data_IF_312945645346
#
_entry.id   IF_312945645346
#
_cell.length_a   1.000
_cell.length_b   1.000
_cell.length_c   1.000
_cell.angle_alpha   90.00
_cell.angle_beta   90.00
_cell.angle_gamma   90.00
#
_symmetry.space_group_name_H-M   'P 1'
#
loop_
_entity.id
_entity.type
_entity.pdbx_description
1 polymer ?
#
# COMPACT_ATOMS: atom_id res chain seq x y z
N UNK A 1 53.61 13.33 -12.90
CA UNK A 1 53.12 13.93 -11.03
C UNK A 1 52.60 13.15 -10.33
N UNK A 2 52.87 11.61 -10.09
CA UNK A 2 51.76 11.17 -9.59
C UNK A 2 51.68 10.88 -8.17
N UNK A 3 50.69 11.11 -7.88
CA UNK A 3 50.01 11.39 -6.19
C UNK A 3 50.05 9.93 -5.58
N UNK A 4 50.28 9.52 -4.86
CA UNK A 4 50.23 7.78 -4.25
C UNK A 4 49.28 7.83 -3.85
N UNK A 5 48.31 7.60 -3.88
CA UNK A 5 46.92 7.06 -2.92
C UNK A 5 46.66 6.45 -1.97
N UNK A 6 47.61 6.37 -1.08
CA UNK A 6 47.50 5.80 -0.04
C UNK A 6 45.83 4.90 0.89
N UNK A 7 45.73 3.87 -0.25
CA UNK A 7 44.17 2.90 0.18
C UNK A 7 44.20 2.74 1.53
N UNK A 8 44.86 2.54 2.31
CA UNK A 8 44.80 2.21 3.79
C UNK A 8 44.21 3.58 4.89
N UNK A 9 44.42 4.52 4.35
CA UNK A 9 43.87 5.75 5.02
C UNK A 9 42.12 5.84 4.82
N UNK A 10 42.17 5.63 3.72
CA UNK A 10 40.79 5.70 2.87
C UNK A 10 39.71 4.28 3.33
N UNK A 11 40.19 3.45 3.54
CA UNK A 11 39.78 2.12 4.38
C UNK A 11 39.74 2.34 6.14
N UNK A 12 40.29 3.04 6.61
CA UNK A 12 40.17 3.72 7.65
C UNK A 12 39.02 4.56 7.95
N UNK A 13 38.62 5.40 6.82
CA UNK A 13 37.69 6.69 7.16
C UNK A 13 36.56 5.78 6.87
N UNK A 14 36.35 5.13 6.15
CA UNK A 14 35.29 4.31 5.93
C UNK A 14 34.54 3.36 6.70
N UNK A 15 35.61 3.19 7.86
CA UNK A 15 35.11 2.41 8.88
C UNK A 15 34.97 3.10 10.05
N UNK A 16 34.85 4.28 9.72
CA UNK A 16 34.53 5.35 11.21
C UNK A 16 32.91 5.82 10.80
N UNK A 17 32.09 5.71 9.24
CA UNK A 17 31.10 6.18 9.45
C UNK A 17 30.40 4.90 9.49
N UNK A 18 30.45 3.93 9.61
CA UNK A 18 29.25 2.82 10.09
C UNK A 18 28.75 3.02 11.71
N UNK A 19 29.83 3.66 12.36
CA UNK A 19 29.83 3.29 13.59
C UNK A 19 28.85 4.90 14.39
N UNK A 20 27.92 5.24 13.69
CA UNK A 20 26.89 6.00 13.83
C UNK A 20 26.08 6.18 12.94
N UNK A 21 25.08 4.81 13.10
CA UNK A 21 23.85 5.35 12.19
C UNK A 21 22.97 3.97 13.05
N UNK A 22 23.34 3.81 14.43
CA UNK A 22 22.31 3.55 15.47
C UNK A 22 21.32 4.64 15.33
N UNK A 23 19.80 4.51 14.65
CA UNK A 23 18.82 5.42 15.22
C UNK A 23 18.64 5.39 17.02
N UNK A 24 19.01 6.51 17.55
CA UNK A 24 18.25 6.65 18.64
C UNK A 24 17.04 7.32 18.86
N UNK A 25 16.31 5.96 19.38
CA UNK A 25 14.86 6.66 19.21
C UNK A 25 14.77 7.54 20.56
N UNK A 26 14.69 8.57 20.23
CA UNK A 26 14.49 9.96 21.04
C UNK A 26 12.87 10.07 21.12
N UNK A 27 12.17 9.43 22.09
CA UNK A 27 10.83 9.55 22.70
C UNK A 27 11.21 10.95 23.07
N UNK A 28 9.70 12.09 22.13
CA UNK A 28 9.94 13.42 22.54
C UNK A 28 8.82 13.67 23.33
N UNK A 29 9.44 14.20 24.89
CA UNK A 29 8.68 13.90 26.05
C UNK A 29 7.46 14.85 26.04
N UNK A 30 6.74 15.57 24.78
CA UNK A 30 5.91 16.59 25.20
C UNK A 30 4.83 16.38 24.18
N UNK A 31 4.31 15.33 23.91
CA UNK A 31 2.91 14.53 23.87
C UNK A 31 2.50 14.68 25.52
N UNK A 32 1.38 15.35 25.56
CA UNK A 32 0.70 15.46 27.11
C UNK A 32 -0.58 13.95 26.37
N UNK A 33 -0.25 13.14 26.08
CA UNK A 33 -1.12 11.96 25.65
C UNK A 33 -1.66 11.28 27.35
N UNK A 34 -2.46 11.58 27.39
CA UNK A 34 -3.44 11.12 29.10
C UNK A 34 -3.54 9.82 29.13
N UNK A 35 -2.60 8.53 27.81
CA UNK A 35 -2.54 7.28 28.43
C UNK A 35 -1.79 7.20 28.96
N UNK A 36 -1.62 7.25 30.62
CA UNK A 36 -0.91 6.97 31.88
C UNK A 36 -1.33 5.22 32.15
N UNK A 37 -1.05 4.26 31.07
CA UNK A 37 -1.24 2.86 31.04
C UNK A 37 -0.22 2.63 33.25
N UNK A 38 -0.57 1.33 33.44
CA UNK A 38 -0.11 1.16 34.58
C UNK A 38 1.33 0.44 34.65
N UNK A 39 2.38 0.35 35.71
CA UNK A 39 3.11 0.11 35.70
C UNK A 39 3.80 -1.16 34.81
N UNK A 40 2.40 -2.29 35.39
CA UNK A 40 2.32 -3.68 35.18
C UNK A 40 2.62 -4.13 33.66
N UNK A 41 1.32 -3.10 33.24
CA UNK A 41 1.22 -3.26 31.81
C UNK A 41 2.79 -3.13 30.83
N UNK A 42 2.90 -1.79 31.80
CA UNK A 42 4.12 -1.19 30.76
C UNK A 42 5.26 -2.51 30.56
N UNK A 43 5.76 -2.87 31.62
CA UNK A 43 6.59 -4.04 32.19
C UNK A 43 6.43 -5.15 31.57
N UNK A 44 4.82 -5.77 30.78
CA UNK A 44 4.93 -6.41 30.01
C UNK A 44 4.60 -6.87 28.95
N UNK A 45 4.41 -5.39 28.37
CA UNK A 45 4.72 -4.76 27.21
C UNK A 45 6.23 -4.69 26.70
N UNK A 46 7.15 -4.29 27.83
CA UNK A 46 8.40 -4.62 27.44
C UNK A 46 9.31 -5.64 27.31
N UNK A 47 8.70 -6.72 28.15
CA UNK A 47 8.97 -8.12 27.98
C UNK A 47 8.71 -8.86 26.47
N UNK A 48 7.71 -8.15 25.70
CA UNK A 48 8.03 -8.48 24.27
C UNK A 48 8.76 -8.47 23.52
N UNK A 49 9.78 -7.52 23.81
CA UNK A 49 10.38 -7.01 23.36
C UNK A 49 11.56 -7.84 22.14
N UNK A 50 11.93 -9.30 22.73
CA UNK A 50 12.92 -10.06 22.20
C UNK A 50 12.14 -10.45 21.11
N UNK A 51 10.84 -10.67 20.97
CA UNK A 51 9.75 -11.28 20.13
C UNK A 51 9.51 -10.57 18.74
N UNK A 52 8.97 -9.11 19.27
CA UNK A 52 9.41 -8.13 18.29
C UNK A 52 10.24 -7.82 17.68
N UNK A 53 11.38 -7.67 18.00
CA UNK A 53 12.88 -7.93 17.43
C UNK A 53 12.92 -9.07 16.46
N UNK A 54 12.80 -9.76 16.86
CA UNK A 54 12.64 -11.31 16.28
C UNK A 54 12.12 -11.07 14.63
N UNK A 55 10.63 -10.87 15.19
CA UNK A 55 9.73 -10.62 13.78
C UNK A 55 10.29 -9.46 13.24
N UNK A 56 10.93 -8.50 13.59
CA UNK A 56 11.39 -7.28 12.46
C UNK A 56 12.28 -7.75 12.22
N UNK A 57 13.33 -8.25 12.77
CA UNK A 57 15.04 -9.27 11.86
C UNK A 57 14.62 -9.89 10.75
N UNK A 58 13.23 -10.93 10.78
CA UNK A 58 13.57 -12.14 10.10
C UNK A 58 12.49 -11.19 9.05
N UNK A 59 11.74 -10.27 8.72
CA UNK A 59 11.00 -9.33 8.19
C UNK A 59 12.02 -8.56 6.81
N UNK A 60 12.94 -8.05 7.47
CA UNK A 60 13.62 -6.98 7.30
C UNK A 60 15.20 -7.45 6.88
N UNK A 61 15.73 -8.42 7.03
CA UNK A 61 17.04 -9.13 6.72
C UNK A 61 16.93 -10.41 7.14
N UNK A 62 15.84 -11.39 7.26
CA UNK A 62 15.88 -12.65 7.22
C UNK A 62 15.07 -13.52 6.08
N UNK A 63 14.29 -14.62 6.57
CA UNK A 63 13.92 -15.19 4.95
C UNK A 63 13.03 -14.53 4.35
N UNK A 64 12.10 -13.66 4.85
CA UNK A 64 11.09 -13.15 4.41
C UNK A 64 11.50 -11.25 4.15
N UNK A 65 12.67 -10.84 3.71
CA UNK A 65 13.39 -10.18 2.97
C UNK A 65 12.61 -9.67 1.81
N UNK A 66 12.30 -8.40 1.48
CA UNK A 66 11.35 -8.23 -0.24
C UNK A 66 10.49 -9.01 -0.19
N UNK A 67 10.02 -10.01 0.69
CA UNK A 67 8.69 -10.87 0.25
C UNK A 67 7.30 -10.41 0.16
N UNK A 68 7.01 -9.43 0.97
CA UNK A 68 5.60 -8.52 0.96
C UNK A 68 6.14 -8.01 0.13
N UNK A 69 6.55 -6.81 -0.76
CA UNK A 69 6.81 -6.18 -1.82
C UNK A 69 6.75 -7.47 -2.86
N UNK A 70 7.61 -8.67 -3.04
CA UNK A 70 6.85 -9.16 -4.35
C UNK A 70 5.97 -9.83 -4.34
N UNK A 71 5.30 -10.37 -3.18
CA UNK A 71 3.83 -10.84 -3.12
C UNK A 71 3.13 -9.42 -3.71
N UNK A 72 2.82 -8.34 -2.99
CA UNK A 72 2.12 -7.11 -3.43
C UNK A 72 2.28 -7.43 -4.90
N UNK A 73 3.36 -6.95 -5.88
CA UNK A 73 3.72 -6.84 -7.06
C UNK A 73 3.06 -7.75 -7.89
N UNK A 74 3.51 -9.02 -7.59
CA UNK A 74 2.48 -10.01 -8.25
C UNK A 74 1.21 -10.29 -8.46
N UNK A 75 0.37 -9.91 -7.21
CA UNK A 75 -0.93 -9.65 -7.25
C UNK A 75 -1.96 -8.48 -7.95
N UNK A 76 -0.85 -7.32 -7.81
CA UNK A 76 -1.51 -6.10 -8.68
C UNK A 76 -1.00 -6.55 -10.14
N UNK A 77 0.13 -6.78 -10.15
CA UNK A 77 0.97 -7.24 -11.77
C UNK A 77 -0.79 -8.07 -12.68
N UNK A 78 -0.98 -8.99 -11.48
CA UNK A 78 -1.67 -10.27 -12.43
C UNK A 78 -3.11 -9.37 -12.44
N UNK A 79 -3.87 -8.97 -11.33
CA UNK A 79 -5.20 -8.49 -11.51
C UNK A 79 -5.12 -7.27 -11.71
N UNK A 80 -4.38 -6.04 -11.65
CA UNK A 80 -5.33 -4.58 -11.65
C UNK A 80 -6.21 -4.34 -10.94
N UNK A 81 -7.57 -3.82 -11.70
CA UNK A 81 -8.37 -3.10 -11.47
C UNK A 81 -9.78 -4.10 -10.84
N UNK A 82 -10.03 -3.87 -9.50
CA UNK A 82 -10.95 -5.44 -9.01
C UNK A 82 -12.04 -4.70 -8.38
N UNK A 83 -13.05 -3.85 -8.79
CA UNK A 83 -14.17 -3.38 -8.59
C UNK A 83 -15.12 -4.39 -7.73
N UNK A 84 -15.72 -4.27 -7.04
CA UNK A 84 -16.66 -4.79 -6.08
C UNK A 84 -17.96 -5.72 -7.14
N UNK A 85 -18.20 -6.86 -7.17
CA UNK A 85 -18.37 -7.95 -8.03
C UNK A 85 -18.12 -7.79 -9.41
N UNK A 86 -17.06 -7.84 -9.67
CA UNK A 86 -16.37 -8.01 -10.80
C UNK A 86 -16.19 -9.37 -11.28
N UNK A 87 -15.46 -10.26 -12.06
CA UNK A 87 -14.99 -10.96 -12.08
C UNK A 87 -13.59 -11.21 -11.49
N UNK A 88 -12.92 -10.34 -12.01
CA UNK A 88 -11.46 -10.30 -11.74
C UNK A 88 -11.36 -9.82 -9.83
N UNK A 89 -12.20 -9.38 -9.47
CA UNK A 89 -12.07 -9.60 -7.99
C UNK A 89 -12.59 -10.83 -7.35
N UNK A 90 -13.23 -11.70 -7.78
CA UNK A 90 -13.11 -13.05 -7.67
C UNK A 90 -12.24 -13.99 -8.02
N UNK A 91 -11.66 -13.67 -9.03
CA UNK A 91 -10.10 -13.96 -9.33
C UNK A 91 -9.61 -14.15 -8.63
N UNK A 92 -9.38 -12.76 -7.72
CA UNK A 92 -8.03 -12.47 -7.20
C UNK A 92 -8.54 -12.46 -5.55
N UNK A 93 -9.77 -12.96 -5.06
CA UNK A 93 -10.28 -13.41 -3.68
C UNK A 93 -9.40 -14.95 -4.14
N UNK A 94 -9.96 -15.50 -4.96
CA UNK A 94 -9.83 -17.47 -5.19
C UNK A 94 -7.85 -17.48 -5.50
N UNK A 95 -7.35 -16.36 -5.48
CA UNK A 95 -6.14 -16.40 -5.95
C UNK A 95 -5.30 -16.61 -3.95
N UNK A 96 -5.94 -15.84 -3.41
CA UNK A 96 -5.59 -14.92 -1.95
C UNK A 96 -5.84 -16.06 -1.10
N UNK A 97 -7.16 -16.99 -1.20
CA UNK A 97 -6.92 -18.08 -0.68
C UNK A 97 -6.33 -19.70 -0.56
N UNK A 98 -6.12 -19.53 -2.23
CA UNK A 98 -4.57 -20.74 -2.77
C UNK A 98 -3.67 -20.14 -2.19
N UNK A 99 -3.12 -18.71 -2.15
CA UNK A 99 -1.98 -18.42 -1.56
C UNK A 99 -1.58 -18.46 -0.13
N UNK A 100 -2.79 -18.34 0.51
CA UNK A 100 -2.64 -18.23 1.91
C UNK A 100 -2.65 -19.42 2.53
N UNK A 101 -3.38 -20.92 1.87
CA UNK A 101 -3.33 -21.88 1.81
C UNK A 101 -1.86 -22.61 1.52
N UNK A 102 -1.30 -22.21 0.56
CA UNK A 102 0.15 -22.55 0.02
C UNK A 102 1.16 -21.78 1.68
N UNK A 103 0.87 -20.90 2.09
CA UNK A 103 1.91 -20.57 3.62
C UNK A 103 1.32 -21.49 4.70
N UNK A 104 0.78 -22.22 4.56
CA UNK A 104 0.03 -22.79 6.15
C UNK A 104 -0.39 -22.15 7.06
N UNK A 105 -1.37 -21.01 6.50
CA UNK A 105 -2.12 -20.11 7.43
C UNK A 105 -3.46 -20.91 8.06
N UNK A 106 -3.46 -20.78 9.16
CA UNK A 106 -4.68 -21.33 9.75
C UNK A 106 -5.83 -20.91 9.51
N UNK A 107 -6.60 -21.69 9.68
CA UNK A 107 -8.40 -21.08 9.54
C UNK A 107 -8.47 -20.17 8.23
N UNK A 108 -8.46 -20.84 6.81
CA UNK A 108 -8.55 -19.65 5.40
C UNK A 108 -9.77 -19.89 5.16
N UNK A 109 -10.86 -19.16 5.40
CA UNK A 109 -12.33 -19.28 4.61
C UNK A 109 -12.34 -17.90 4.26
N UNK A 110 -13.42 -17.96 2.87
CA UNK A 110 -13.77 -16.57 2.09
C UNK A 110 -15.37 -16.60 2.87
N UNK A 111 -15.67 -15.45 2.88
CA UNK A 111 -17.09 -15.26 2.92
C UNK A 111 -17.94 -14.41 2.27
N UNK A 112 -18.99 -15.06 2.16
CA UNK A 112 -19.83 -14.18 0.83
C UNK A 112 -20.68 -12.72 1.47
N UNK A 113 -20.27 -11.76 0.72
CA UNK A 113 -21.09 -10.72 1.06
C UNK A 113 -21.69 -9.93 -0.27
N UNK A 114 -23.12 -9.06 -0.04
CA UNK A 114 -23.40 -8.87 -0.89
C UNK A 114 -23.74 -7.46 -1.10
N UNK A 115 -22.80 -7.33 -2.48
CA UNK A 115 -22.69 -5.50 -3.01
C UNK A 115 -23.16 -5.25 -3.97
N UNK A 116 -23.61 -3.31 -3.78
CA UNK A 116 -24.48 -3.24 -5.32
C UNK A 116 -22.97 -3.72 -6.40
N UNK A 117 -23.32 -3.67 -7.79
CA UNK A 117 -22.71 -3.98 -8.91
C UNK A 117 -23.36 -2.81 -9.84
N UNK A 118 -22.09 -2.35 -10.11
CA UNK A 118 -22.53 -1.32 -10.98
C UNK A 118 -21.04 -1.21 -12.10
N UNK A 119 -21.83 -1.37 -13.29
CA UNK A 119 -20.84 -1.44 -14.78
C UNK A 119 -20.63 -0.21 -15.47
N UNK A 120 -19.35 0.09 -15.41
CA UNK A 120 -18.93 1.25 -16.23
C UNK A 120 -19.50 1.12 -17.89
N UNK A 121 -20.32 1.97 -18.53
CA UNK A 121 -20.58 2.17 -19.80
C UNK A 121 -19.30 2.95 -20.74
N UNK A 122 -19.88 3.07 -21.89
CA UNK A 122 -19.46 4.39 -22.86
C UNK A 122 -19.42 5.76 -21.73
N UNK A 123 -18.61 6.49 -21.90
CA UNK A 123 -18.18 7.77 -21.72
C UNK A 123 -17.66 8.82 -22.32
N UNK A 124 -18.31 9.56 -22.86
CA UNK A 124 -17.71 10.98 -23.61
C UNK A 124 -18.39 12.35 -23.38
N UNK A 125 -17.94 13.51 -22.98
CA UNK A 125 -18.48 14.55 -23.17
C UNK A 125 -17.20 15.64 -24.14
N UNK A 126 -18.20 16.46 -24.76
CA UNK A 126 -17.88 17.54 -25.92
C UNK A 126 -17.88 19.24 -25.20
N UNK A 127 -17.03 19.64 -25.49
CA UNK A 127 -17.47 21.57 -24.94
C UNK A 127 -17.87 21.66 -26.27
N UNK A 128 -19.22 22.01 -26.42
CA UNK A 128 -19.55 22.77 -27.59
C UNK A 128 -19.43 23.91 -28.03
N UNK A 129 -19.47 24.86 -26.59
CA UNK A 129 -19.27 26.60 -27.42
C UNK A 129 -18.46 26.54 -26.06
N UNK A 130 -17.74 27.65 -25.98
CA UNK A 130 -17.26 28.90 -27.05
C UNK A 130 -16.51 27.98 -28.14
N UNK A 131 -15.57 26.71 -27.56
CA UNK A 131 -14.75 26.41 -28.48
C UNK A 131 -15.47 25.22 -28.36
N UNK A 132 -15.36 24.05 -29.96
CA UNK A 132 -15.17 22.61 -29.72
C UNK A 132 -14.03 22.18 -29.19
N UNK A 133 -14.46 21.60 -28.10
CA UNK A 133 -13.21 20.66 -27.13
C UNK A 133 -13.37 19.23 -26.88
N UNK A 134 -12.94 18.63 -26.63
CA UNK A 134 -13.39 16.65 -26.36
C UNK A 134 -12.65 16.90 -24.61
N UNK A 135 -13.54 16.25 -23.74
CA UNK A 135 -13.06 16.18 -22.41
C UNK A 135 -13.07 14.87 -22.56
N UNK A 136 -12.15 14.80 -21.42
CA UNK A 136 -11.31 13.47 -20.80
C UNK A 136 -12.23 13.91 -19.47
N UNK A 137 -13.31 12.84 -19.28
CA UNK A 137 -14.21 12.63 -18.39
C UNK A 137 -13.82 11.52 -17.47
N UNK A 138 -14.75 10.93 -16.74
CA UNK A 138 -14.79 9.71 -16.18
C UNK A 138 -15.92 9.77 -15.10
N UNK A 139 -16.80 9.06 -15.34
CA UNK A 139 -18.05 8.76 -14.65
C UNK A 139 -17.72 8.37 -13.03
N UNK A 140 -18.83 8.72 -12.69
CA UNK A 140 -18.86 8.81 -11.66
C UNK A 140 -19.60 7.24 -11.39
N UNK A 141 -18.71 6.91 -9.63
CA UNK A 141 -19.16 5.38 -9.46
C UNK A 141 -20.80 5.47 -8.91
N UNK A 142 -21.70 4.69 -10.01
CA UNK A 142 -23.06 4.36 -9.39
C UNK A 142 -24.24 5.76 -10.17
N UNK A 143 -23.37 6.55 -10.95
CA UNK A 143 -23.86 7.17 -11.91
C UNK A 143 -24.94 6.40 -12.89
N UNK A 144 -26.12 6.87 -13.37
CA UNK A 144 -26.77 6.44 -14.37
C UNK A 144 -26.49 7.08 -15.74
N UNK A 145 -26.81 5.80 -16.42
CA UNK A 145 -26.75 6.16 -18.36
C UNK A 145 -27.39 7.29 -19.11
N UNK A 146 -26.85 7.89 -19.94
CA UNK A 146 -27.56 9.44 -20.74
C UNK A 146 -28.64 8.15 -21.44
N UNK A 147 -29.64 9.11 -22.02
CA UNK A 147 -30.44 8.54 -22.64
C UNK A 147 -29.22 8.40 -24.34
N UNK A 148 -30.38 7.87 -25.26
CA UNK A 148 -29.42 7.28 -26.16
C UNK A 148 -29.09 7.86 -27.46
N UNK A 149 -29.36 9.13 -27.14
CA UNK A 149 -29.41 10.16 -28.09
C UNK A 149 -28.33 11.61 -27.55
N UNK A 150 -28.61 11.17 -26.24
CA UNK A 150 -26.99 12.27 -25.20
C UNK A 150 -27.87 13.22 -24.67
N UNK A 151 -27.20 13.89 -24.08
CA UNK A 151 -27.58 15.02 -23.04
C UNK A 151 -26.56 16.59 -23.74
N UNK A 152 -27.56 17.28 -23.90
CA UNK A 152 -26.59 18.61 -24.23
C UNK A 152 -27.23 19.54 -23.62
N UNK A 153 -26.81 20.82 -22.55
CA UNK A 153 -27.17 21.07 -21.65
C UNK A 153 -26.16 22.20 -21.74
N UNK A 154 -26.40 23.54 -21.26
CA UNK A 154 -25.64 24.49 -20.68
C UNK A 154 -25.01 24.25 -18.93
N UNK A 155 -23.78 24.44 -18.84
CA UNK A 155 -23.30 24.29 -17.62
C UNK A 155 -22.95 25.87 -16.92
N UNK A 156 -23.68 25.52 -15.82
CA UNK A 156 -23.13 25.95 -14.39
C UNK A 156 -22.05 26.08 -13.65
N UNK A 157 -21.54 26.87 -13.05
CA UNK A 157 -20.44 27.22 -12.18
C UNK A 157 -20.99 27.16 -10.72
N UNK A 158 -20.54 25.88 -9.86
CA UNK A 158 -21.04 26.43 -8.71
C UNK A 158 -20.19 25.84 -7.36
#
# INVERSE_FOLDING_TARGET
MFYKFNLKLFVLFLAFIELQCAPKHESNPTLNDGCNLSLNIKSEIRGYQPIVNKIIKTVTQGKFKGKTWEELANFIDKFGSRISGSENLENAIDYMLQRSSHYNLDRIVGETVTVPHWVRGKEEATLLKPRLFKLNILGLGGSIGTPKEGITAPVIVV
#
